data_IF_755443534997
#
_entry.id   IF_755443534997
#
_cell.length_a   1.000
_cell.length_b   1.000
_cell.length_c   1.000
_cell.angle_alpha   90.00
_cell.angle_beta   90.00
_cell.angle_gamma   90.00
#
_symmetry.space_group_name_H-M   'P 1'
#
loop_
_entity.id
_entity.type
_entity.pdbx_description
1 polymer ?
#
# COMPACT_ATOMS: atom_id res chain seq x y z
N UNK A 1 -30.72 -14.72 -17.00
CA UNK A 1 -29.95 -15.32 -15.85
C UNK A 1 -28.12 -15.18 -15.99
N UNK A 2 -27.76 -14.19 -15.03
CA UNK A 2 -25.97 -14.03 -14.88
C UNK A 2 -26.22 -15.33 -14.48
N UNK A 3 -25.07 -15.74 -14.52
CA UNK A 3 -23.99 -16.85 -13.91
C UNK A 3 -23.08 -16.06 -12.86
N UNK A 4 -23.54 -16.66 -11.80
CA UNK A 4 -22.35 -16.30 -10.47
C UNK A 4 -21.58 -16.13 -10.76
N UNK A 5 -20.74 -14.93 -10.63
CA UNK A 5 -19.40 -14.27 -10.72
C UNK A 5 -19.14 -15.53 -9.92
N UNK A 6 -17.63 -15.75 -10.44
CA UNK A 6 -16.47 -16.86 -9.58
C UNK A 6 -15.81 -15.84 -8.63
N UNK A 7 -16.16 -15.90 -7.04
CA UNK A 7 -15.59 -15.07 -6.21
C UNK A 7 -14.31 -15.20 -6.10
N UNK A 8 -13.01 -14.79 -5.57
CA UNK A 8 -11.32 -15.33 -5.44
C UNK A 8 -11.87 -15.67 -4.31
N UNK A 9 -10.80 -16.71 -3.74
CA UNK A 9 -11.16 -17.51 -2.39
C UNK A 9 -11.01 -16.41 -1.05
N UNK A 10 -10.37 -15.48 -0.99
CA UNK A 10 -10.15 -14.39 0.01
C UNK A 10 -11.54 -13.79 0.34
N UNK A 11 -12.45 -13.94 -0.57
CA UNK A 11 -14.00 -13.41 -0.70
C UNK A 11 -14.80 -14.36 -0.46
N UNK A 12 -14.58 -15.87 -0.88
CA UNK A 12 -15.45 -17.10 -0.48
C UNK A 12 -15.48 -17.40 0.23
N UNK A 13 -13.99 -17.96 0.94
CA UNK A 13 -13.53 -18.29 2.38
C UNK A 13 -14.10 -17.47 3.66
N UNK A 14 -14.51 -18.22 4.54
CA UNK A 14 -15.08 -17.63 6.30
C UNK A 14 -14.08 -17.62 7.02
N UNK A 15 -13.96 -16.59 8.03
CA UNK A 15 -12.73 -17.16 9.21
C UNK A 15 -13.60 -16.81 10.72
N UNK A 16 -13.38 -17.73 10.94
CA UNK A 16 -13.94 -17.80 12.63
C UNK A 16 -13.12 -17.36 13.66
N UNK A 17 -13.76 -16.82 14.79
CA UNK A 17 -12.55 -16.55 15.81
C UNK A 17 -11.93 -17.70 16.48
N UNK A 18 -11.25 -18.64 16.97
CA UNK A 18 -10.65 -19.15 17.82
C UNK A 18 -11.13 -18.89 19.10
N UNK A 19 -10.85 -18.06 19.55
CA UNK A 19 -11.01 -17.20 20.84
C UNK A 19 -11.99 -16.20 20.76
N UNK A 20 -12.11 -15.79 21.97
CA UNK A 20 -12.81 -14.64 22.04
C UNK A 20 -12.30 -13.20 21.57
N UNK A 21 -13.08 -12.17 20.88
CA UNK A 21 -12.70 -11.04 19.84
C UNK A 21 -11.20 -10.77 20.66
N UNK A 22 -11.55 -10.51 21.72
CA UNK A 22 -9.92 -9.48 22.23
C UNK A 22 -8.57 -10.43 22.27
N UNK A 23 -9.09 -11.51 22.84
CA UNK A 23 -7.89 -13.11 22.93
C UNK A 23 -7.31 -13.27 21.80
N UNK A 24 -7.64 -13.51 20.31
CA UNK A 24 -8.08 -13.58 19.21
C UNK A 24 -6.81 -12.68 18.89
N UNK A 25 -7.35 -11.37 19.22
CA UNK A 25 -6.64 -10.11 18.12
C UNK A 25 -5.14 -9.87 18.77
N UNK A 26 -5.16 -10.15 20.29
CA UNK A 26 -3.93 -9.91 21.21
C UNK A 26 -2.91 -11.43 20.82
N UNK A 27 -3.59 -12.70 20.68
CA UNK A 27 -2.72 -13.49 20.37
C UNK A 27 -2.17 -13.31 18.89
N UNK A 28 -2.91 -12.96 17.74
CA UNK A 28 -2.63 -12.54 16.46
C UNK A 28 -1.37 -11.27 16.08
N UNK A 29 -1.80 -10.18 17.36
CA UNK A 29 -0.75 -9.03 17.33
C UNK A 29 0.55 -9.85 17.64
N UNK A 30 0.36 -10.67 18.93
CA UNK A 30 1.80 -11.30 19.45
C UNK A 30 2.61 -11.75 18.38
N UNK A 31 1.75 -12.61 17.55
CA UNK A 31 2.34 -13.77 16.14
C UNK A 31 2.90 -12.83 15.20
N UNK A 32 2.54 -12.01 15.13
CA UNK A 32 2.66 -10.88 14.33
C UNK A 32 4.31 -9.96 14.20
N UNK A 33 4.00 -9.22 15.42
CA UNK A 33 5.00 -9.12 15.80
C UNK A 33 6.62 -10.18 16.02
N UNK A 34 6.07 -11.04 16.34
CA UNK A 34 7.80 -12.05 16.87
C UNK A 34 8.09 -11.84 15.53
N UNK A 35 7.29 -12.37 14.98
CA UNK A 35 7.81 -12.89 13.09
C UNK A 35 8.16 -11.24 12.56
N UNK A 36 7.43 -10.17 12.69
CA UNK A 36 8.26 -8.98 12.31
C UNK A 36 9.00 -8.65 12.96
N UNK A 37 9.88 -8.63 14.12
CA UNK A 37 10.93 -8.43 14.20
C UNK A 37 11.90 -9.24 13.88
N UNK A 38 11.50 -10.98 14.30
CA UNK A 38 12.64 -11.88 13.84
C UNK A 38 13.03 -11.65 12.05
N UNK A 39 11.84 -11.58 11.39
CA UNK A 39 12.44 -11.00 10.05
C UNK A 39 13.00 -9.61 9.68
N UNK A 40 12.46 -8.61 10.44
CA UNK A 40 13.18 -7.40 10.34
C UNK A 40 14.78 -7.76 10.91
N UNK A 41 15.23 -8.29 11.67
CA UNK A 41 16.44 -8.21 12.38
C UNK A 41 17.21 -9.17 11.39
N UNK A 42 17.08 -10.16 11.15
CA UNK A 42 17.60 -11.14 9.82
C UNK A 42 17.83 -9.90 8.46
N UNK A 43 16.60 -9.23 8.08
CA UNK A 43 16.44 -8.41 6.39
C UNK A 43 17.35 -7.43 6.44
N UNK A 44 16.37 -6.85 7.36
CA UNK A 44 16.20 -5.03 7.49
C UNK A 44 17.20 -4.47 8.51
N UNK A 45 17.07 -4.63 9.89
CA UNK A 45 17.54 -3.69 10.50
C UNK A 45 18.75 -3.50 10.55
N UNK A 46 19.64 -2.60 10.43
CA UNK A 46 20.96 -1.83 10.29
C UNK A 46 21.95 -2.37 11.28
N UNK A 47 21.58 -2.68 11.85
CA UNK A 47 22.04 -3.98 12.83
C UNK A 47 22.22 -5.84 13.06
N UNK A 48 21.29 -5.87 12.12
CA UNK A 48 21.12 -7.37 11.68
C UNK A 48 21.73 -7.80 10.42
N UNK A 49 21.87 -8.83 10.17
CA UNK A 49 22.36 -9.81 9.47
C UNK A 49 22.59 -9.28 8.16
N UNK A 50 21.42 -9.35 7.55
CA UNK A 50 21.91 -8.47 6.16
C UNK A 50 21.74 -7.24 6.06
N UNK A 51 21.16 -6.67 6.78
CA UNK A 51 21.35 -5.06 6.57
C UNK A 51 20.83 -3.99 5.68
N UNK A 52 19.74 -4.59 4.89
CA UNK A 52 19.03 -4.30 3.91
C UNK A 52 18.35 -2.48 3.53
N UNK A 53 18.36 -2.18 4.88
CA UNK A 53 17.64 -0.87 4.73
C UNK A 53 18.47 0.10 4.15
N UNK A 54 19.42 0.14 3.80
CA UNK A 54 20.18 1.46 3.14
C UNK A 54 19.45 1.99 1.37
N UNK A 55 19.19 2.85 0.74
CA UNK A 55 17.76 3.16 1.31
C UNK A 55 16.43 2.50 0.43
N UNK A 56 17.12 2.20 -1.03
CA UNK A 56 15.92 1.36 -2.22
C UNK A 56 16.38 0.01 -1.70
N UNK A 57 17.48 -0.95 -1.85
CA UNK A 57 17.58 -2.14 -1.66
C UNK A 57 16.44 -2.87 -1.27
N UNK A 58 16.32 -2.57 0.33
CA UNK A 58 15.57 -3.17 1.39
C UNK A 58 14.19 -2.75 0.86
N UNK A 59 13.96 -1.66 0.43
CA UNK A 59 12.86 -1.06 0.31
C UNK A 59 12.24 -1.47 -1.03
N UNK A 60 13.19 -1.50 -1.99
CA UNK A 60 12.70 -2.44 -3.59
C UNK A 60 12.07 -4.08 -2.95
N UNK A 61 13.25 -4.49 -2.19
CA UNK A 61 11.92 -5.63 -1.52
C UNK A 61 10.93 -6.02 -0.93
N UNK A 62 10.77 -4.70 0.20
CA UNK A 62 9.67 -4.81 1.24
C UNK A 62 8.23 -4.68 -0.27
N UNK A 63 8.62 -3.20 -0.77
CA UNK A 63 7.51 -3.07 -1.96
C UNK A 63 7.62 -4.28 -2.85
N UNK A 64 8.08 -4.61 -3.14
CA UNK A 64 8.07 -6.01 -4.37
C UNK A 64 7.41 -7.30 -3.65
N UNK A 65 7.72 -7.26 -2.51
CA UNK A 65 6.97 -8.74 -1.62
C UNK A 65 5.69 -8.40 -1.72
N UNK A 66 4.85 -6.69 -1.33
CA UNK A 66 3.83 -6.54 -1.23
C UNK A 66 3.44 -6.99 -2.69
N UNK A 67 3.92 -6.50 -3.43
CA UNK A 67 3.06 -6.67 -5.09
C UNK A 67 2.92 -8.12 -5.76
N UNK A 68 3.95 -9.43 -5.36
CA UNK A 68 4.02 -10.65 -5.63
C UNK A 68 2.57 -11.04 -4.85
N UNK A 69 2.59 -10.66 -3.18
CA UNK A 69 1.54 -10.98 -2.21
C UNK A 69 -0.10 -11.20 -2.86
N UNK A 70 -0.42 -9.69 -3.66
CA UNK A 70 -1.54 -9.35 -4.36
C UNK A 70 -1.36 -9.98 -5.51
N UNK A 71 -0.54 -10.46 -6.06
CA UNK A 71 -0.59 -11.28 -7.48
C UNK A 71 -1.37 -12.21 -6.93
N UNK A 72 -0.67 -13.51 -6.22
CA UNK A 72 -0.64 -14.86 -5.75
C UNK A 72 -2.34 -14.76 -5.43
N UNK A 73 -2.61 -13.55 -4.81
CA UNK A 73 -3.78 -13.41 -3.77
C UNK A 73 -5.14 -12.81 -4.37
N UNK A 74 -4.61 -11.87 -5.07
CA UNK A 74 -5.65 -11.23 -6.16
C UNK A 74 -6.00 -11.77 -7.37
N UNK A 75 -4.90 -11.35 -8.05
CA UNK A 75 -4.73 -11.66 -9.65
C UNK A 75 -5.07 -13.41 -10.13
N UNK A 76 -4.19 -14.24 -9.35
CA UNK A 76 -3.95 -15.72 -9.57
C UNK A 76 -4.87 -16.54 -8.56
N UNK A 77 -4.78 -15.85 -8.05
CA UNK A 77 -6.23 -16.34 -6.98
C UNK A 77 -5.76 -17.73 -6.13
N UNK A 78 -4.61 -17.90 -6.24
CA UNK A 78 -3.94 -18.99 -5.46
C UNK A 78 -3.71 -20.06 -6.59
N UNK A 79 -3.89 -19.87 -7.91
CA UNK A 79 -3.38 -21.03 -8.73
C UNK A 79 -1.36 -21.34 -8.88
N UNK A 80 -1.03 -22.72 -8.79
CA UNK A 80 -1.77 -23.34 -9.44
C UNK A 80 -2.59 -24.69 -8.67
N UNK A 81 -2.85 -23.93 -7.15
CA UNK A 81 -3.54 -24.64 -6.07
C UNK A 81 -5.01 -25.06 -6.19
N UNK A 82 -5.47 -26.38 -6.14
CA UNK A 82 -6.91 -26.30 -5.90
C UNK A 82 -7.67 -25.65 -4.94
N UNK A 83 -8.65 -25.60 -5.01
CA UNK A 83 -9.52 -24.64 -4.35
C UNK A 83 -9.95 -25.98 -2.93
N UNK A 84 -9.74 -27.33 -2.84
CA UNK A 84 -9.99 -28.00 -2.12
C UNK A 84 -8.53 -28.39 -0.94
N UNK A 85 -7.44 -28.18 -2.07
CA UNK A 85 -6.00 -28.08 -0.64
C UNK A 85 -5.78 -26.67 -0.03
N UNK A 86 -6.66 -25.48 -1.01
CA UNK A 86 -6.74 -24.12 0.21
C UNK A 86 -7.41 -24.31 1.41
N UNK A 87 -8.54 -25.25 1.65
CA UNK A 87 -10.10 -25.48 2.32
C UNK A 87 -9.27 -26.54 3.51
N UNK A 88 -8.11 -27.66 2.94
CA UNK A 88 -7.93 -28.24 3.98
C UNK A 88 -6.47 -28.55 4.43
N UNK A 89 -5.40 -27.94 3.63
CA UNK A 89 -4.20 -27.59 3.98
C UNK A 89 -4.17 -27.14 5.51
N UNK A 90 -3.30 -27.35 6.32
CA UNK A 90 -2.80 -26.43 7.82
C UNK A 90 -2.42 -25.59 7.31
N UNK A 91 -2.75 -23.80 8.06
CA UNK A 91 -2.07 -22.65 8.06
C UNK A 91 -1.03 -22.24 7.65
N UNK A 92 0.12 -22.54 9.02
CA UNK A 92 0.97 -22.48 8.56
C UNK A 92 2.10 -23.05 7.53
N UNK A 93 1.65 -24.33 7.21
CA UNK A 93 1.72 -24.91 6.19
C UNK A 93 1.98 -24.49 4.29
N UNK A 94 0.44 -23.69 4.47
CA UNK A 94 0.39 -22.84 3.60
C UNK A 94 1.00 -21.11 3.89
N UNK A 95 1.07 -20.89 4.62
CA UNK A 95 1.59 -19.70 5.25
C UNK A 95 3.22 -19.90 4.52
N UNK A 96 4.30 -21.11 4.90
CA UNK A 96 5.55 -20.84 4.39
C UNK A 96 5.58 -21.36 3.07
N UNK A 97 4.85 -21.89 2.81
CA UNK A 97 4.23 -22.39 0.81
C UNK A 97 4.43 -21.20 -0.18
N UNK A 98 3.13 -20.30 0.40
CA UNK A 98 3.20 -19.01 -0.39
C UNK A 98 4.18 -18.00 0.00
N UNK A 99 4.89 -17.36 1.18
CA UNK A 99 6.19 -17.02 1.37
C UNK A 99 7.20 -17.26 0.54
N UNK A 100 7.38 -18.84 0.69
CA UNK A 100 8.57 -19.36 -0.24
C UNK A 100 8.72 -18.77 -1.35
N UNK A 101 7.15 -18.89 -2.44
CA UNK A 101 6.86 -18.30 -3.82
C UNK A 101 6.97 -17.03 -3.76
N UNK A 102 6.37 -16.49 -3.15
CA UNK A 102 6.88 -14.80 -3.17
C UNK A 102 8.10 -14.22 -3.14
N UNK A 103 8.96 -14.60 -2.65
CA UNK A 103 10.10 -14.76 -2.72
C UNK A 103 10.88 -14.84 -3.90
N UNK A 104 10.71 -16.49 -3.89
CA UNK A 104 10.99 -16.45 -5.55
C UNK A 104 10.64 -16.14 -6.46
N UNK A 105 9.53 -15.87 -6.86
CA UNK A 105 8.71 -15.46 -8.02
C UNK A 105 9.66 -14.07 -8.06
N UNK A 106 9.51 -13.14 -7.21
CA UNK A 106 10.51 -11.74 -7.04
C UNK A 106 11.44 -12.06 -7.48
N UNK A 107 12.39 -12.79 -6.88
CA UNK A 107 13.81 -13.10 -7.56
C UNK A 107 13.99 -13.26 -8.85
N UNK A 108 13.22 -13.97 -9.23
CA UNK A 108 13.03 -14.78 -10.58
C UNK A 108 12.58 -13.37 -11.87
N UNK A 109 11.66 -12.62 -10.92
CA UNK A 109 11.33 -11.17 -11.76
C UNK A 109 12.57 -10.31 -11.57
N UNK A 110 12.90 -10.31 -10.74
CA UNK A 110 14.27 -9.11 -10.64
C UNK A 110 15.37 -9.63 -11.07
N UNK A 111 15.70 -10.35 -11.18
CA UNK A 111 16.87 -10.95 -12.40
C UNK A 111 16.43 -11.30 -13.72
N UNK A 112 15.71 -11.72 -14.00
CA UNK A 112 15.36 -12.27 -15.47
C UNK A 112 14.56 -10.78 -16.02
N UNK A 113 13.94 -10.19 -15.49
CA UNK A 113 13.09 -9.15 -16.18
C UNK A 113 13.60 -8.40 -15.81
N UNK A 114 13.72 -7.38 -14.82
CA UNK A 114 14.37 -6.02 -14.28
C UNK A 114 15.77 -6.17 -14.88
N UNK A 115 16.76 -6.56 -14.25
CA UNK A 115 18.05 -6.86 -14.20
C UNK A 115 18.71 -7.25 -15.71
N UNK A 116 18.12 -8.11 -16.32
CA UNK A 116 18.62 -8.94 -17.42
C UNK A 116 17.98 -8.03 -18.64
N UNK A 117 16.36 -8.13 -18.86
CA UNK A 117 15.69 -7.66 -19.60
C UNK A 117 15.62 -6.13 -19.93
N UNK A 118 15.33 -5.42 -19.14
CA UNK A 118 15.37 -4.34 -19.09
C UNK A 118 16.70 -3.75 -18.65
N UNK A 119 17.31 -4.09 -17.95
CA UNK A 119 18.62 -3.56 -17.81
C UNK A 119 19.74 -3.52 -18.92
N UNK A 120 19.72 -4.92 -18.78
CA UNK A 120 21.05 -5.14 -19.71
C UNK A 120 20.82 -5.19 -21.14
N UNK A 121 19.53 -5.28 -21.53
CA UNK A 121 19.16 -5.08 -23.01
C UNK A 121 18.41 -3.85 -23.67
N UNK A 122 18.16 -2.93 -22.45
CA UNK A 122 17.15 -2.14 -22.85
C UNK A 122 17.50 -0.80 -22.39
N UNK A 123 17.34 -0.49 -20.93
CA UNK A 123 17.65 0.81 -20.37
C UNK A 123 18.45 0.49 -18.93
N UNK A 124 19.58 1.31 -18.93
CA UNK A 124 20.88 0.64 -18.39
C UNK A 124 20.53 1.06 -16.16
N UNK A 125 20.10 1.82 -16.50
CA UNK A 125 19.73 2.17 -15.08
C UNK A 125 18.93 1.64 -14.92
N UNK A 126 18.42 0.23 -14.85
CA UNK A 126 17.60 -1.14 -14.06
C UNK A 126 18.93 -2.39 -13.76
N UNK A 127 19.90 -2.31 -14.22
CA UNK A 127 20.89 -3.05 -14.16
C UNK A 127 22.17 -2.40 -13.34
N UNK A 128 22.32 -2.86 -12.14
CA UNK A 128 23.32 -2.69 -11.43
C UNK A 128 25.08 -2.75 -11.90
N UNK A 129 24.84 -3.57 -12.86
CA UNK A 129 26.03 -4.01 -13.49
C UNK A 129 26.69 -3.18 -14.58
N UNK A 130 25.79 -2.83 -15.65
CA UNK A 130 25.62 -2.10 -16.46
C UNK A 130 26.11 -0.57 -16.05
N UNK A 131 25.52 -0.10 -14.71
CA UNK A 131 25.80 0.93 -14.41
C UNK A 131 27.28 0.72 -13.63
N UNK A 132 27.84 -0.01 -12.98
CA UNK A 132 29.24 -0.22 -12.84
C UNK A 132 29.90 -0.12 -14.23
N UNK A 133 29.24 -0.96 -14.92
CA UNK A 133 30.37 -0.58 -16.29
C UNK A 133 30.67 0.62 -16.80
N UNK A 134 29.52 1.76 -16.90
CA UNK A 134 29.70 3.03 -17.18
C UNK A 134 30.09 3.94 -16.33
N UNK A 135 31.06 3.80 -14.98
CA UNK A 135 31.61 3.80 -14.50
C UNK A 135 30.73 4.57 -12.74
N UNK A 136 29.89 4.61 -12.80
CA UNK A 136 29.19 4.57 -11.43
C UNK A 136 29.94 3.51 -10.10
N UNK A 137 30.19 4.03 -9.59
CA UNK A 137 30.17 3.21 -8.18
C UNK A 137 29.32 2.22 -8.06
N UNK A 138 29.79 0.91 -7.24
CA UNK A 138 29.12 -0.16 -7.29
C UNK A 138 28.16 -0.03 -6.02
N UNK A 139 28.42 0.95 -5.47
CA UNK A 139 27.31 1.26 -4.07
C UNK A 139 26.09 1.83 -4.92
N UNK A 140 26.38 3.19 -5.83
CA UNK A 140 25.38 4.08 -6.51
C UNK A 140 24.92 3.07 -7.05
N UNK A 141 25.24 2.36 -8.09
CA UNK A 141 25.13 1.69 -9.31
C UNK A 141 23.82 0.44 -8.52
N UNK A 142 24.17 0.04 -7.87
CA UNK A 142 22.71 -0.53 -6.88
C UNK A 142 21.95 -0.12 -6.33
N UNK A 143 22.14 1.40 -5.57
CA UNK A 143 20.96 2.29 -4.95
C UNK A 143 20.29 2.56 -6.34
N UNK A 144 20.66 3.09 -7.36
CA UNK A 144 19.95 3.37 -8.36
C UNK A 144 19.12 3.04 -9.27
N UNK A 145 19.41 1.67 -9.71
CA UNK A 145 19.11 0.15 -10.04
C UNK A 145 17.95 0.12 -9.40
N UNK A 146 17.86 -0.34 -7.72
CA UNK A 146 17.01 -0.63 -6.37
C UNK A 146 15.94 0.40 -6.75
N UNK A 147 16.13 1.56 -7.24
CA UNK A 147 15.34 2.80 -7.21
C UNK A 147 14.63 2.91 -7.92
N UNK A 148 14.63 2.61 -9.20
CA UNK A 148 14.09 2.85 -10.47
C UNK A 148 13.47 1.17 -10.35
N UNK A 149 13.63 0.43 -9.97
CA UNK A 149 12.83 -1.58 -9.83
C UNK A 149 12.18 -0.80 -9.10
N UNK A 150 12.05 -0.17 -7.50
CA UNK A 150 11.17 0.29 -6.45
C UNK A 150 9.96 0.90 -7.13
N UNK A 151 10.04 2.18 -7.95
CA UNK A 151 9.26 3.17 -8.41
C UNK A 151 8.48 2.43 -9.30
N UNK A 152 9.04 1.22 -9.98
CA UNK A 152 7.64 0.46 -10.75
C UNK A 152 6.85 -0.35 -9.60
N UNK A 153 7.60 -0.74 -8.74
CA UNK A 153 6.54 -1.41 -7.75
C UNK A 153 5.58 -0.97 -6.78
N UNK A 154 6.04 0.54 -6.89
CA UNK A 154 5.16 1.28 -6.08
C UNK A 154 3.48 1.72 -7.22
N UNK A 155 3.87 1.70 -8.76
CA UNK A 155 3.20 1.81 -9.42
C UNK A 155 2.12 0.52 -9.06
N UNK A 156 3.04 -0.61 -9.62
CA UNK A 156 2.15 -2.16 -9.42
C UNK A 156 1.29 -2.11 -8.06
N UNK A 157 2.08 -1.77 -7.15
CA UNK A 157 1.27 -2.36 -5.75
C UNK A 157 -0.22 -1.99 -5.84
N UNK A 158 -0.59 -0.15 -7.00
CA UNK A 158 -2.06 0.09 -6.13
C UNK A 158 -2.27 -0.44 -7.82
N UNK A 159 -2.12 -0.38 -9.29
CA UNK A 159 -2.63 -0.47 -10.55
C UNK A 159 -3.70 -2.23 -10.27
N UNK A 160 -2.31 -3.27 -9.55
CA UNK A 160 -2.69 -4.43 -9.88
C UNK A 160 -3.68 -4.40 -8.66
N UNK A 161 -4.04 -4.11 -7.65
CA UNK A 161 -5.76 -4.34 -7.03
C UNK A 161 -6.46 -3.23 -7.78
N UNK A 162 -6.34 -2.70 -8.01
CA UNK A 162 -7.25 -1.91 -8.44
C UNK A 162 -7.91 -2.58 -9.35
N UNK A 163 -7.62 -2.99 -10.21
CA UNK A 163 -8.07 -3.96 -11.72
C UNK A 163 -9.47 -4.78 -10.91
N UNK A 164 -8.59 -4.97 -9.96
CA UNK A 164 -9.51 -6.16 -9.00
C UNK A 164 -10.82 -5.91 -8.35
N UNK A 165 -10.53 -4.83 -7.59
CA UNK A 165 -11.51 -3.88 -6.32
C UNK A 165 -11.92 -3.35 -6.56
N UNK A 166 -11.62 -2.29 -8.35
CA UNK A 166 -12.47 -0.58 -8.95
C UNK A 166 -12.97 -1.15 -10.24
N UNK A 167 -12.31 -2.34 -10.97
CA UNK A 167 -12.93 -2.51 -12.55
C UNK A 167 -13.20 -3.89 -12.37
N UNK A 168 -13.26 -4.80 -10.88
CA UNK A 168 -14.58 -6.16 -10.83
C UNK A 168 -13.51 -6.87 -12.26
N UNK A 169 -12.31 -7.02 -12.30
CA UNK A 169 -11.64 -7.83 -13.43
C UNK A 169 -12.16 -7.72 -14.83
N UNK A 170 -12.67 -7.06 -15.02
CA UNK A 170 -13.59 -6.62 -16.51
C UNK A 170 -12.54 -6.34 -17.54
N UNK A 171 -12.38 -6.69 -18.59
CA UNK A 171 -13.66 -7.54 -19.33
C UNK A 171 -13.26 -8.94 -19.29
N UNK A 172 -12.65 -9.30 -18.05
CA UNK A 172 -11.77 -10.81 -18.13
C UNK A 172 -12.69 -11.71 -16.94
N UNK A 173 -13.92 -10.98 -16.68
CA UNK A 173 -14.05 -11.49 -15.26
C UNK A 173 -14.50 -12.70 -15.38
N UNK A 174 -15.38 -13.52 -16.93
CA UNK A 174 -15.94 -14.59 -17.27
C UNK A 174 -14.51 -15.85 -17.76
N UNK A 175 -13.27 -15.28 -17.56
CA UNK A 175 -11.93 -16.34 -17.54
C UNK A 175 -11.78 -17.01 -16.59
N UNK A 176 -11.17 -18.69 -16.93
CA UNK A 176 -10.85 -18.93 -15.81
C UNK A 176 -9.42 -19.34 -15.51
N UNK A 177 -8.98 -19.05 -14.17
CA UNK A 177 -7.20 -19.33 -13.83
C UNK A 177 -6.50 -20.29 -15.03
N UNK A 178 -5.24 -20.51 -15.33
CA UNK A 178 -4.41 -19.31 -14.83
C UNK A 178 -4.82 -17.88 -16.19
N UNK A 179 -5.62 -18.16 -16.98
CA UNK A 179 -6.10 -17.66 -18.35
C UNK A 179 -6.36 -15.94 -17.79
N UNK A 180 -7.35 -16.14 -16.97
CA UNK A 180 -7.67 -14.63 -16.03
C UNK A 180 -6.51 -14.15 -15.37
N UNK A 181 -5.96 -14.59 -14.69
CA UNK A 181 -4.84 -13.77 -13.70
C UNK A 181 -3.74 -13.61 -15.02
N UNK A 182 -3.46 -14.54 -15.69
CA UNK A 182 -2.04 -13.53 -16.85
C UNK A 182 -2.60 -12.56 -17.59
N UNK A 183 -3.88 -12.26 -17.89
CA UNK A 183 -4.14 -11.61 -18.78
C UNK A 183 -4.42 -9.85 -18.10
N UNK A 184 -4.76 -10.30 -16.65
CA UNK A 184 -4.95 -9.32 -16.07
C UNK A 184 -3.47 -8.32 -15.55
N UNK A 185 -2.61 -9.80 -15.27
CA UNK A 185 -1.10 -9.54 -14.86
C UNK A 185 -0.50 -8.64 -16.15
N UNK A 186 -0.77 -8.93 -17.45
CA UNK A 186 -0.13 -8.39 -18.73
C UNK A 186 -0.65 -7.39 -18.83
N UNK A 187 -2.21 -6.99 -18.40
CA UNK A 187 -2.20 -5.86 -18.96
C UNK A 187 -1.94 -4.57 -17.71
N UNK A 188 -2.60 -4.67 -16.40
CA UNK A 188 -2.15 -3.89 -15.54
C UNK A 188 -0.31 -4.03 -15.36
N UNK A 189 0.42 -4.61 -15.76
CA UNK A 189 2.04 -4.71 -16.22
C UNK A 189 2.59 -3.37 -16.99
N UNK A 190 1.36 -3.52 -18.16
CA UNK A 190 1.64 -2.94 -19.06
C UNK A 190 1.24 -1.52 -19.02
N UNK A 191 -0.07 -1.48 -18.27
CA UNK A 191 -0.21 0.21 -17.44
C UNK A 191 0.81 0.53 -16.88
N UNK A 192 1.20 -0.42 -15.58
CA UNK A 192 2.46 0.55 -15.04
C UNK A 192 3.52 0.46 -15.77
N UNK A 193 4.19 -0.04 -17.07
CA UNK A 193 5.08 0.70 -17.45
C UNK A 193 4.92 1.42 -18.29
N UNK A 194 3.49 2.14 -18.53
CA UNK A 194 3.04 3.29 -19.54
C UNK A 194 3.58 4.23 -18.25
N UNK A 195 2.71 3.89 -17.04
CA UNK A 195 2.77 4.94 -15.25
C UNK A 195 4.34 5.36 -15.08
N UNK A 196 5.09 4.32 -15.38
CA UNK A 196 6.63 4.25 -14.98
C UNK A 196 6.91 5.67 -15.72
N UNK A 197 6.96 5.50 -17.41
CA UNK A 197 7.94 6.26 -17.91
C UNK A 197 6.56 7.96 -18.22
N UNK A 198 5.88 8.30 -18.25
CA UNK A 198 5.13 9.29 -17.16
C UNK A 198 5.70 10.09 -16.02
N UNK A 199 5.81 8.89 -15.20
CA UNK A 199 5.58 9.72 -13.53
C UNK A 199 7.25 9.60 -13.07
N UNK A 200 8.25 8.84 -13.45
CA UNK A 200 9.15 8.48 -13.30
C UNK A 200 10.70 8.12 -14.00
N UNK A 201 10.28 7.85 -15.19
CA UNK A 201 11.41 8.00 -15.97
C UNK A 201 11.98 9.53 -16.45
N UNK A 202 11.54 10.70 -16.55
CA UNK A 202 11.73 11.68 -16.72
C UNK A 202 13.12 12.18 -15.20
N UNK A 203 12.94 11.11 -13.80
CA UNK A 203 13.65 11.44 -12.93
C UNK A 203 15.02 10.46 -13.04
N UNK A 204 14.77 9.52 -13.70
CA UNK A 204 16.21 8.49 -13.93
C UNK A 204 16.85 9.57 -15.17
N UNK A 205 16.50 10.12 -16.02
CA UNK A 205 17.37 10.38 -16.82
C UNK A 205 18.27 11.64 -16.32
N UNK A 206 17.30 12.42 -15.14
CA UNK A 206 18.10 13.96 -14.69
C UNK A 206 19.33 13.20 -13.42
N UNK A 207 19.39 11.95 -13.12
CA UNK A 207 20.25 11.44 -12.60
C UNK A 207 21.77 11.33 -12.43
N UNK A 208 22.22 11.10 -14.56
CA UNK A 208 23.47 11.06 -14.62
C UNK A 208 23.35 12.44 -14.92
N UNK A 209 24.38 12.54 -15.04
CA UNK A 209 25.55 13.72 -15.70
C UNK A 209 26.28 13.07 -17.06
N UNK A 210 25.76 13.91 -18.33
CA UNK A 210 25.13 15.18 -18.82
C UNK A 210 23.41 13.90 -18.59
N UNK A 211 22.71 15.32 -17.78
CA UNK A 211 20.86 14.76 -18.27
C UNK A 211 20.66 13.91 -19.49
N UNK A 212 19.63 13.14 -19.24
CA UNK A 212 19.29 12.26 -20.75
C UNK A 212 18.48 12.94 -21.30
N UNK A 213 18.42 13.94 -22.01
CA UNK A 213 17.62 14.66 -22.60
C UNK A 213 17.12 14.07 -23.94
N UNK A 214 17.90 13.22 -24.78
CA UNK A 214 17.36 12.54 -25.97
C UNK A 214 16.13 11.15 -25.59
N UNK A 215 16.07 11.03 -24.04
CA UNK A 215 15.57 9.65 -23.79
C UNK A 215 14.60 9.84 -22.86
N UNK A 216 14.62 11.14 -22.07
CA UNK A 216 13.36 11.40 -21.22
C UNK A 216 13.01 12.71 -21.05
N UNK A 217 12.02 13.11 -20.90
CA UNK A 217 11.87 14.57 -20.64
C UNK A 217 12.35 15.31 -19.49
N UNK A 218 13.04 16.34 -19.53
CA UNK A 218 14.02 17.33 -18.68
C UNK A 218 14.12 18.05 -18.44
N UNK A 219 13.49 19.55 -17.70
CA UNK A 219 12.83 18.86 -16.66
C UNK A 219 11.91 18.02 -16.01
N UNK A 220 11.30 17.22 -15.54
CA UNK A 220 10.09 16.82 -15.25
C UNK A 220 9.27 17.40 -15.37
N UNK A 221 7.59 17.27 -16.20
CA UNK A 221 6.33 18.25 -16.09
C UNK A 221 6.43 18.29 -14.95
N UNK A 222 6.58 17.42 -13.50
CA UNK A 222 6.54 18.13 -12.05
C UNK A 222 6.84 19.44 -11.65
N UNK A 223 7.98 19.66 -12.02
CA UNK A 223 9.22 20.38 -11.27
C UNK A 223 8.74 21.68 -10.65
N UNK A 224 8.13 22.41 -11.50
CA UNK A 224 7.63 24.10 -11.42
C UNK A 224 6.48 24.01 -10.23
N UNK A 225 5.16 23.04 -10.15
CA UNK A 225 4.71 23.35 -8.93
C UNK A 225 5.19 22.16 -7.83
N UNK A 226 5.64 21.27 -8.22
CA UNK A 226 6.61 20.47 -7.17
C UNK A 226 7.57 20.99 -6.30
N UNK A 227 8.46 21.97 -6.63
CA UNK A 227 9.31 22.63 -6.10
C UNK A 227 10.40 21.92 -6.24
N UNK A 228 9.87 20.45 -6.77
CA UNK A 228 11.71 19.37 -7.07
C UNK A 228 11.25 18.76 -8.37
N UNK A 229 12.60 18.42 -8.60
CA UNK A 229 12.95 17.41 -9.75
C UNK A 229 13.02 16.25 -9.40
N UNK A 230 12.89 15.84 -7.77
CA UNK A 230 12.81 14.06 -7.62
C UNK A 230 11.54 13.72 -7.69
N UNK A 231 11.12 12.43 -7.78
CA UNK A 231 9.69 11.62 -8.52
C UNK A 231 9.61 11.50 -7.01
N UNK A 232 9.99 11.44 -5.82
CA UNK A 232 8.97 12.01 -3.96
C UNK A 232 7.56 12.29 -4.53
N UNK A 233 7.32 13.23 -5.44
CA UNK A 233 6.53 14.13 -5.85
C UNK A 233 4.99 12.64 -6.32
N UNK A 234 5.47 11.84 -6.95
CA UNK A 234 5.30 10.95 -7.45
C UNK A 234 4.97 10.11 -6.94
N UNK A 235 5.69 9.15 -6.41
CA UNK A 235 5.54 8.18 -4.68
C UNK A 235 4.62 9.13 -3.63
N UNK A 236 4.37 10.65 -3.98
CA UNK A 236 3.07 10.78 -2.83
C UNK A 236 1.95 10.05 -3.12
N UNK A 237 1.53 10.46 -4.40
CA UNK A 237 -0.12 10.64 -4.82
C UNK A 237 -0.08 9.20 -5.10
N UNK A 238 0.87 8.05 -5.34
CA UNK A 238 1.15 6.59 -5.68
C UNK A 238 0.81 5.97 -4.51
N UNK A 239 1.27 6.06 -3.44
CA UNK A 239 1.34 5.81 -1.68
C UNK A 239 0.04 6.23 -1.82
N UNK A 240 -0.31 7.42 -1.81
CA UNK A 240 -2.35 7.86 -1.30
C UNK A 240 -2.96 6.81 -2.13
N UNK A 241 -2.95 6.46 -3.53
CA UNK A 241 -3.85 5.54 -4.14
C UNK A 241 -3.92 4.50 -3.77
N UNK A 242 -2.52 3.55 -3.80
CA UNK A 242 -2.54 2.33 -2.65
C UNK A 242 -2.86 2.02 -1.20
N UNK A 243 -3.18 3.18 -0.66
CA UNK A 243 -3.86 3.15 0.66
C UNK A 243 -5.33 3.49 0.25
N UNK A 244 -5.82 4.35 -0.34
CA UNK A 244 -6.85 4.32 -0.89
C UNK A 244 -7.78 3.58 -1.21
N UNK A 245 -6.91 2.53 -2.03
CA UNK A 245 -7.57 1.29 -2.89
C UNK A 245 -8.52 0.46 -1.62
N UNK A 246 -7.46 0.00 -0.68
CA UNK A 246 -7.54 -0.55 0.38
C UNK A 246 -8.30 0.08 1.60
N UNK A 247 -8.32 1.19 1.97
CA UNK A 247 -9.18 1.86 2.80
C UNK A 247 -10.71 1.34 1.82
N UNK A 248 -11.12 1.85 0.64
CA UNK A 248 -11.89 1.34 -0.19
C UNK A 248 -12.59 -0.21 0.11
N UNK A 249 -11.68 -0.83 0.15
CA UNK A 249 -11.92 -2.41 -0.24
C UNK A 249 -12.46 -2.81 1.27
N UNK A 250 -11.78 -1.98 2.25
CA UNK A 250 -11.53 -3.04 3.07
C UNK A 250 -12.70 -2.55 4.51
N UNK A 251 -12.07 -1.34 5.05
CA UNK A 251 -13.06 -0.49 6.14
C UNK A 251 -14.39 0.23 5.35
N UNK A 252 -14.24 0.95 4.20
CA UNK A 252 -15.42 1.09 3.70
C UNK A 252 -16.51 0.10 2.31
N UNK A 253 -15.49 -0.81 2.40
CA UNK A 253 -17.04 -2.00 2.32
C UNK A 253 -17.22 -1.65 0.62
N UNK A 254 -16.19 -1.17 -0.37
CA UNK A 254 -16.76 -0.58 -1.80
C UNK A 254 -18.03 0.79 -1.70
N UNK A 255 -18.03 1.24 -0.77
CA UNK A 255 -18.74 2.30 -1.01
C UNK A 255 -17.88 3.67 -0.59
N UNK A 256 -18.57 4.77 -1.27
CA UNK A 256 -20.17 4.67 -1.57
C UNK A 256 -20.29 4.63 -3.23
N UNK A 257 -19.19 3.54 -4.12
CA UNK A 257 -19.14 3.78 -5.83
C UNK A 257 -20.37 2.14 -5.92
N UNK A 258 -20.38 1.57 -4.87
CA UNK A 258 -21.12 0.63 -4.91
C UNK A 258 -22.76 0.53 -4.73
N UNK A 259 -23.20 2.02 -4.26
CA UNK A 259 -24.32 2.35 -5.13
C UNK A 259 -24.56 2.57 -6.57
N UNK A 260 -23.57 2.85 -7.44
CA UNK A 260 -23.84 2.85 -8.54
C UNK A 260 -24.32 1.43 -9.37
N UNK A 261 -25.02 1.40 -9.69
CA UNK A 261 -25.92 0.24 -10.19
C UNK A 261 -25.22 -0.37 -11.52
N UNK A 262 -25.36 0.80 -12.44
CA UNK A 262 -24.37 0.57 -13.75
C UNK A 262 -23.07 0.60 -13.35
N UNK A 263 -23.04 -1.16 -13.84
CA UNK A 263 -21.56 -1.58 -14.04
C UNK A 263 -20.37 -0.74 -14.48
N UNK A 264 -20.55 -0.20 -15.38
CA UNK A 264 -19.71 0.41 -16.42
C UNK A 264 -19.11 1.68 -15.61
N UNK A 265 -20.25 2.14 -15.40
CA UNK A 265 -19.92 3.67 -14.84
C UNK A 265 -19.79 3.39 -13.12
N UNK A 266 -19.53 2.70 -12.57
CA UNK A 266 -19.22 2.00 -11.14
C UNK A 266 -17.81 1.94 -11.11
N UNK A 267 -17.25 1.14 -12.30
CA UNK A 267 -16.07 0.37 -12.64
C UNK A 267 -15.28 2.08 -12.74
N UNK A 268 -15.28 2.35 -13.60
CA UNK A 268 -15.12 4.24 -14.26
C UNK A 268 -15.01 5.21 -12.94
N UNK A 269 -15.92 5.17 -11.97
CA UNK A 269 -16.24 5.87 -11.11
C UNK A 269 -15.51 5.84 -9.84
N UNK A 270 -15.19 4.38 -9.66
CA UNK A 270 -14.17 3.69 -8.42
C UNK A 270 -13.13 4.09 -8.54
N UNK A 271 -12.64 3.60 -10.00
CA UNK A 271 -11.45 3.74 -10.42
C UNK A 271 -10.60 5.30 -10.30
N UNK A 272 -11.07 6.30 -11.09
CA UNK A 272 -10.71 7.45 -10.69
C UNK A 272 -11.43 7.93 -10.13
N UNK A 273 -12.24 8.01 -9.03
CA UNK A 273 -12.97 8.25 -7.70
C UNK A 273 -11.42 8.41 -6.72
N UNK A 274 -10.97 6.72 -6.71
CA UNK A 274 -9.60 6.60 -5.67
C UNK A 274 -8.65 7.76 -5.90
N UNK A 275 -8.41 7.68 -7.61
CA UNK A 275 -7.30 8.56 -7.76
C UNK A 275 -7.32 9.72 -7.32
N UNK A 276 -8.82 10.45 -7.69
CA UNK A 276 -9.13 11.68 -7.36
C UNK A 276 -8.98 11.94 -5.48
N UNK A 277 -9.33 11.04 -4.89
CA UNK A 277 -9.17 10.94 -3.51
C UNK A 277 -7.64 10.85 -2.96
N UNK A 278 -7.03 9.91 -3.61
CA UNK A 278 -5.58 10.17 -3.42
C UNK A 278 -4.68 11.39 -3.64
N UNK A 279 -5.12 11.66 -4.87
CA UNK A 279 -4.53 13.17 -5.16
C UNK A 279 -4.45 14.45 -3.96
N UNK A 280 -5.84 14.14 -3.03
CA UNK A 280 -6.56 15.43 -2.57
C UNK A 280 -6.16 14.90 -0.98
N UNK A 281 -5.65 13.59 -0.86
CA UNK A 281 -4.96 13.11 0.70
C UNK A 281 -3.52 14.11 0.55
N UNK A 282 -2.93 13.49 -0.86
CA UNK A 282 -1.69 13.79 -1.38
C UNK A 282 -0.66 15.37 -0.71
N UNK A 283 -1.85 16.19 -1.06
CA UNK A 283 -1.78 17.58 -1.57
C UNK A 283 -2.01 18.18 -0.22
N UNK A 284 -3.21 17.72 0.55
CA UNK A 284 -3.81 17.95 2.14
C UNK A 284 -2.09 17.39 2.60
N UNK A 285 -2.06 16.22 2.74
CA UNK A 285 -1.12 15.80 3.45
C UNK A 285 0.38 16.61 3.15
N UNK A 286 0.95 17.12 1.88
CA UNK A 286 1.85 17.55 1.83
C UNK A 286 1.46 19.25 2.76
N UNK A 287 0.33 20.19 2.38
CA UNK A 287 0.01 21.11 3.47
C UNK A 287 0.03 21.19 4.98
N UNK A 288 -0.56 20.34 4.85
CA UNK A 288 -0.64 20.20 6.43
C UNK A 288 0.88 19.70 7.27
N UNK A 289 1.64 19.22 6.36
CA UNK A 289 3.46 19.57 7.31
C UNK A 289 3.72 20.66 7.22
N UNK A 290 2.91 21.61 6.01
CA UNK A 290 3.49 23.11 6.14
C UNK A 290 3.22 23.96 7.34
N UNK A 291 1.49 23.64 7.88
CA UNK A 291 1.07 24.01 8.86
C UNK A 291 1.54 23.85 9.96
N UNK A 292 1.90 22.18 10.10
CA UNK A 292 3.04 21.90 11.12
C UNK A 292 4.59 22.62 11.82
N UNK A 293 5.37 22.24 10.64
CA UNK A 293 6.75 22.84 10.32
C UNK A 293 7.38 23.44 9.96
N UNK A 294 6.14 24.51 8.98
CA UNK A 294 6.66 25.63 7.89
C UNK A 294 6.80 25.24 6.55
N UNK A 295 6.61 26.50 5.99
CA UNK A 295 7.00 26.49 4.32
C UNK A 295 7.96 25.94 4.04
N UNK A 296 7.82 24.69 2.84
CA UNK A 296 9.08 24.32 2.42
C UNK A 296 9.97 25.20 1.60
N UNK A 297 10.98 24.88 1.72
CA UNK A 297 12.21 26.44 1.11
C UNK A 297 13.04 24.83 -0.18
N UNK A 298 13.06 25.41 -1.63
CA UNK A 298 13.62 25.13 -2.49
C UNK A 298 15.10 24.59 -2.30
N UNK A 299 15.45 23.82 -2.37
CA UNK A 299 17.13 23.92 -2.46
C UNK A 299 17.39 23.73 -0.93
N UNK A 300 16.76 23.43 0.25
CA UNK A 300 17.10 23.54 1.69
C UNK A 300 16.96 21.75 1.73
N UNK A 301 17.77 21.54 2.91
CA UNK A 301 17.62 20.24 3.57
C UNK A 301 16.88 19.65 4.17
N UNK A 302 16.56 18.30 4.05
CA UNK A 302 15.90 17.36 5.09
C UNK A 302 14.44 18.26 5.66
N UNK A 303 14.03 18.78 6.91
CA UNK A 303 12.35 19.16 7.44
C UNK A 303 11.98 20.06 6.09
N UNK A 304 13.25 21.18 5.75
CA UNK A 304 12.23 22.14 4.93
C UNK A 304 12.19 21.39 3.05
N UNK A 305 13.28 20.23 3.31
CA UNK A 305 12.97 20.38 1.68
C UNK A 305 12.03 19.77 0.92
N UNK A 306 11.14 20.05 0.01
CA UNK A 306 10.33 19.69 -1.16
C UNK A 306 9.88 18.05 -1.71
N UNK A 307 11.10 17.96 -1.84
CA UNK A 307 11.76 16.40 -1.85
C UNK A 307 11.03 15.07 -0.64
N UNK A 308 11.96 16.05 0.32
CA UNK A 308 11.49 15.23 1.59
C UNK A 308 10.25 15.04 1.76
N UNK A 309 9.59 16.27 2.01
CA UNK A 309 8.32 16.34 2.51
C UNK A 309 7.03 16.02 1.71
N UNK A 310 7.29 15.10 0.27
CA UNK A 310 6.93 14.58 -0.92
C UNK A 310 7.22 13.27 -0.31
N UNK A 311 7.99 12.75 0.03
CA UNK A 311 8.79 11.26 -0.02
C UNK A 311 7.44 10.81 1.73
N UNK A 312 7.68 12.05 2.29
CA UNK A 312 7.07 12.03 3.94
C UNK A 312 5.10 11.63 3.78
N UNK A 313 4.43 12.47 2.94
CA UNK A 313 3.13 12.37 2.47
C UNK A 313 3.11 10.74 2.39
N UNK A 314 3.59 10.03 1.73
CA UNK A 314 3.69 9.20 1.21
C UNK A 314 4.04 8.60 2.13
N UNK A 315 4.30 8.57 3.19
CA UNK A 315 4.90 7.92 4.69
C UNK A 315 3.81 8.06 5.63
N UNK A 316 3.22 9.03 5.85
CA UNK A 316 2.01 9.42 6.61
C UNK A 316 0.73 8.51 6.12
N UNK A 317 0.50 8.09 4.91
CA UNK A 317 -0.33 7.30 3.80
C UNK A 317 -0.35 5.87 4.70
N UNK A 318 1.12 5.53 4.70
CA UNK A 318 1.52 4.29 4.94
C UNK A 318 0.77 4.30 6.32
N UNK A 319 1.27 4.91 7.43
CA UNK A 319 1.01 4.84 8.62
C UNK A 319 -0.84 4.46 8.99
N UNK A 320 -1.69 5.19 8.13
CA UNK A 320 -2.53 5.36 8.07
C UNK A 320 -3.24 3.62 7.69
N UNK A 321 -2.66 2.88 6.59
CA UNK A 321 -2.83 2.04 6.54
C UNK A 321 -2.96 0.44 7.01
N UNK A 322 -1.41 0.58 7.84
CA UNK A 322 -1.42 -0.39 9.08
C UNK A 322 -2.96 -0.32 9.87
N UNK A 323 -3.24 0.55 10.76
CA UNK A 323 -4.20 0.26 11.22
C UNK A 323 -5.70 0.13 10.49
N UNK A 324 -6.35 0.33 8.88
CA UNK A 324 -6.91 -0.28 8.54
C UNK A 324 -6.86 -1.41 8.03
N UNK A 325 -6.08 -2.06 7.66
CA UNK A 325 -6.07 -3.20 7.44
C UNK A 325 -6.08 -4.24 9.29
N UNK A 326 -5.98 -3.95 9.84
CA UNK A 326 -5.63 -4.27 11.46
C UNK A 326 -7.10 -4.55 11.46
N UNK A 327 -8.29 -3.20 11.77
CA UNK A 327 -9.27 -3.33 12.16
C UNK A 327 -9.86 -4.39 10.99
N UNK A 328 -9.87 -4.52 9.96
CA UNK A 328 -10.68 -5.31 9.05
C UNK A 328 -9.97 -6.87 9.23
N UNK A 329 -8.58 -6.86 9.46
CA UNK A 329 -8.02 -8.65 9.55
C UNK A 329 -8.21 -9.19 11.06
N UNK A 330 -8.29 -8.65 12.05
CA UNK A 330 -8.41 -8.73 13.60
C UNK A 330 -8.88 -8.45 14.12
N UNK A 331 -9.67 -7.14 13.99
CA UNK A 331 -10.97 -7.05 14.60
C UNK A 331 -12.34 -7.35 14.06
N UNK A 332 -12.55 -7.86 12.48
CA UNK A 332 -13.99 -8.09 12.02
C UNK A 332 -14.24 -6.72 11.27
N UNK A 333 -13.66 -5.68 11.57
CA UNK A 333 -14.27 -4.85 11.34
C UNK A 333 -15.74 -4.17 11.85
N UNK A 334 -15.01 -4.59 13.74
CA UNK A 334 -16.06 -4.10 15.02
C UNK A 334 -16.75 -3.10 15.57
N UNK A 335 -16.74 -1.98 14.42
CA UNK A 335 -17.60 -0.90 14.41
C UNK A 335 -18.73 -1.45 13.54
N UNK A 336 -20.12 -2.29 13.45
CA UNK A 336 -20.38 -2.73 12.49
C UNK A 336 -22.26 -2.29 13.01
N UNK A 337 -22.48 -1.96 13.97
CA UNK A 337 -23.87 -1.97 14.52
C UNK A 337 -24.96 -0.77 14.33
N UNK A 338 -23.89 0.46 13.46
CA UNK A 338 -25.11 1.44 12.73
C UNK A 338 -25.35 1.26 11.44
N UNK A 339 -25.96 2.55 11.05
CA UNK A 339 -25.83 2.13 8.98
C UNK A 339 -24.78 2.09 8.88
N UNK A 340 -24.36 1.85 7.76
CA UNK A 340 -23.22 1.27 7.20
C UNK A 340 -21.98 2.72 6.62
N UNK A 341 -22.61 3.87 6.02
CA UNK A 341 -22.32 5.14 6.27
C UNK A 341 -21.58 5.84 7.74
N UNK A 342 -22.69 5.23 8.78
CA UNK A 342 -22.14 5.58 10.00
C UNK A 342 -20.72 4.69 10.39
N UNK A 343 -20.82 3.64 10.65
CA UNK A 343 -19.89 2.92 10.59
C UNK A 343 -18.80 3.00 9.99
N UNK A 344 -18.79 3.02 8.32
CA UNK A 344 -17.34 3.47 7.70
C UNK A 344 -16.86 4.68 8.14
N UNK A 345 -17.56 5.57 8.33
CA UNK A 345 -17.16 7.02 9.05
C UNK A 345 -16.41 7.10 10.38
N UNK A 346 -16.96 5.66 11.30
CA UNK A 346 -16.51 5.72 12.61
C UNK A 346 -15.50 5.01 12.13
N UNK A 347 -14.69 4.12 11.78
CA UNK A 347 -14.31 3.23 11.19
C UNK A 347 -12.89 3.74 10.63
N UNK A 348 -13.34 4.60 10.04
CA UNK A 348 -12.14 5.73 9.52
C UNK A 348 -11.53 6.42 10.16
N UNK A 349 -12.35 6.89 10.83
CA UNK A 349 -12.12 8.22 12.38
C UNK A 349 -11.07 7.29 13.52
N UNK A 350 -11.15 6.26 13.82
CA UNK A 350 -10.49 5.62 14.40
C UNK A 350 -9.50 4.79 13.99
N UNK A 351 -9.30 4.55 12.77
CA UNK A 351 -8.06 4.33 11.96
C UNK A 351 -7.20 5.30 11.41
N UNK A 352 -7.50 6.63 11.45
CA UNK A 352 -6.93 7.94 11.71
C UNK A 352 -6.40 8.30 12.86
N UNK A 353 -6.89 7.93 14.24
CA UNK A 353 -6.65 8.18 15.21
C UNK A 353 -5.18 7.13 15.53
N UNK A 354 -5.30 6.03 15.57
CA UNK A 354 -4.52 4.99 15.75
C UNK A 354 -3.38 5.31 14.82
N UNK A 355 -3.81 5.67 13.37
CA UNK A 355 -2.20 5.71 12.96
C UNK A 355 -1.76 7.42 13.19
N UNK A 356 -2.02 8.35 13.96
CA UNK A 356 -1.43 9.35 14.67
C UNK A 356 -0.88 8.94 15.67
N UNK A 357 -0.92 7.98 16.49
CA UNK A 357 -0.75 7.41 17.48
C UNK A 357 0.45 6.40 17.44
N UNK A 358 0.23 5.41 16.07
CA UNK A 358 1.40 4.88 15.56
C UNK A 358 2.67 5.22 15.07
N UNK A 359 2.04 6.34 14.65
CA UNK A 359 3.31 7.54 14.26
C UNK A 359 4.29 8.37 14.96
N UNK A 360 3.20 8.44 16.49
CA UNK A 360 4.25 9.38 17.15
C UNK A 360 4.70 8.10 18.00
N UNK A 361 4.09 6.83 18.65
CA UNK A 361 5.25 5.95 19.01
C UNK A 361 6.12 5.73 18.33
N UNK A 362 6.02 5.30 16.68
CA UNK A 362 7.09 5.12 15.42
C UNK A 362 8.42 6.23 16.04
N UNK A 363 7.99 7.03 15.62
CA UNK A 363 9.27 8.06 15.60
C UNK A 363 9.90 8.44 17.25
N UNK A 364 8.82 7.68 18.52
CA UNK A 364 9.55 8.01 20.07
C UNK A 364 10.63 6.75 19.85
N UNK A 365 10.23 5.70 19.60
CA UNK A 365 11.04 4.48 19.86
C UNK A 365 11.60 3.47 18.65
N UNK A 366 11.51 3.80 17.69
CA UNK A 366 11.97 3.12 16.19
C UNK A 366 13.66 2.75 16.39
N UNK A 367 14.51 4.33 16.92
CA UNK A 367 16.13 3.92 16.60
C UNK A 367 16.19 3.01 18.13
N UNK A 368 15.39 2.70 18.74
CA UNK A 368 15.89 1.83 19.87
C UNK A 368 15.60 0.45 19.45
N UNK A 369 14.37 0.34 18.98
CA UNK A 369 13.55 -1.40 18.46
C UNK A 369 14.70 -1.61 17.05
N UNK A 370 14.02 -0.80 15.98
CA UNK A 370 14.43 -1.05 14.90
C UNK A 370 15.92 -0.51 14.30
N UNK A 371 16.80 -0.09 14.77
CA UNK A 371 17.77 0.31 14.91
C UNK A 371 18.16 1.29 13.85
N UNK A 372 17.20 2.24 13.54
CA UNK A 372 17.37 3.44 12.91
C UNK A 372 17.44 4.71 13.37
N UNK A 373 17.62 5.97 12.72
CA UNK A 373 18.05 6.92 13.04
C UNK A 373 17.56 7.78 13.69
N UNK A 374 17.65 8.76 15.35
CA UNK A 374 16.75 9.98 15.32
C UNK A 374 16.22 11.04 14.51
N UNK A 375 15.28 11.37 14.60
CA UNK A 375 15.13 13.27 13.41
C UNK A 375 13.83 12.37 12.43
N UNK A 376 12.33 13.22 12.39
CA UNK A 376 11.75 13.18 11.47
C UNK A 376 12.04 13.11 10.39
N UNK A 377 13.43 14.08 9.55
CA UNK A 377 13.80 14.09 8.50
C UNK A 377 15.41 13.41 8.15
N UNK A 378 15.77 12.54 9.10
CA UNK A 378 17.04 11.75 9.12
C UNK A 378 17.62 11.28 7.79
N UNK A 379 18.15 11.27 6.90
CA UNK A 379 18.65 10.34 5.77
C UNK A 379 18.42 8.76 5.80
N UNK A 380 18.65 8.45 6.67
CA UNK A 380 18.73 7.07 7.36
C UNK A 380 17.29 6.82 7.91
N UNK A 381 15.96 7.16 7.56
CA UNK A 381 14.80 7.36 8.51
C UNK A 381 14.00 6.95 7.18
N UNK A 382 13.79 5.74 6.87
CA UNK A 382 12.76 5.71 6.17
C UNK A 382 11.48 4.91 6.87
N UNK A 383 10.39 5.83 7.69
CA UNK A 383 9.39 4.95 8.12
C UNK A 383 8.48 4.15 7.39
N UNK A 384 8.80 4.49 5.94
CA UNK A 384 7.84 3.46 5.21
C UNK A 384 7.76 1.82 4.91
N UNK A 385 9.36 1.37 5.07
CA UNK A 385 9.62 0.53 5.32
C UNK A 385 9.42 -0.62 6.45
N UNK A 386 9.66 -0.05 7.38
CA UNK A 386 9.02 -1.13 8.79
C UNK A 386 7.46 -0.73 8.50
N UNK A 387 6.50 0.15 8.14
CA UNK A 387 5.53 -0.01 8.05
C UNK A 387 5.12 -0.57 6.77
N UNK A 388 5.26 -0.97 5.67
CA UNK A 388 5.44 -1.78 4.38
C UNK A 388 5.56 -3.60 4.97
N UNK A 389 6.95 -3.69 5.49
CA UNK A 389 7.45 -4.92 6.13
C UNK A 389 6.39 -5.63 7.14
N UNK A 390 5.94 -4.63 8.13
CA UNK A 390 4.97 -5.19 8.59
C UNK A 390 3.22 -5.17 8.51
N UNK A 391 3.16 -4.79 7.09
CA UNK A 391 1.84 -5.00 6.00
C UNK A 391 1.97 -6.41 5.45
N UNK A 392 3.25 -6.86 4.75
CA UNK A 392 3.51 -7.80 4.44
C UNK A 392 3.45 -8.83 5.42
N UNK A 393 3.72 -8.91 6.37
CA UNK A 393 3.62 -10.28 7.61
C UNK A 393 1.48 -10.13 7.75
N UNK A 394 1.35 -9.15 8.07
CA UNK A 394 -0.51 -8.96 8.15
C UNK A 394 -0.73 -10.03 6.96
N UNK A 395 -0.22 -9.79 5.77
CA UNK A 395 -0.93 -10.24 4.45
C UNK A 395 -0.61 -11.65 4.62
N UNK A 396 0.55 -11.84 4.65
CA UNK A 396 0.88 -13.39 4.77
C UNK A 396 0.24 -14.25 5.76
N UNK A 397 -0.60 -13.23 6.79
CA UNK A 397 -0.50 -13.83 7.87
C UNK A 397 -2.38 -14.28 7.70
N UNK A 398 -3.27 -13.34 7.30
CA UNK A 398 -4.27 -13.34 7.04
C UNK A 398 -4.76 -14.58 5.73
N UNK A 399 -3.83 -13.89 4.64
CA UNK A 399 -4.39 -14.11 3.31
C UNK A 399 -3.51 -15.75 3.44
N UNK A 400 -2.28 -16.04 3.38
CA UNK A 400 -1.99 -17.75 3.57
C UNK A 400 -1.85 -18.29 4.25
N UNK A 401 -2.57 -17.76 5.58
CA UNK A 401 -2.56 -18.50 6.94
C UNK A 401 -3.90 -18.27 8.09
N UNK A 402 -4.94 -17.50 7.03
CA UNK A 402 -6.07 -17.64 7.36
C UNK A 402 -6.45 -17.00 8.69
N UNK A 403 -5.15 -16.07 9.31
CA UNK A 403 -5.11 -15.30 10.03
C UNK A 403 -4.65 -16.54 11.23
N UNK A 404 -4.44 -17.51 11.14
CA UNK A 404 -3.80 -18.25 12.50
C UNK A 404 -3.12 -17.33 13.62
N UNK A 405 -2.55 -17.65 14.73
CA UNK A 405 -3.04 -18.60 15.04
C UNK A 405 -5.16 -18.49 16.16
N UNK A 406 -4.94 -16.83 15.68
CA UNK A 406 -6.60 -16.32 16.51
C UNK A 406 -7.56 -16.54 15.68
N UNK A 407 -7.56 -17.54 14.36
CA UNK A 407 -8.87 -17.31 13.05
C UNK A 407 -8.40 -18.78 12.96
N UNK A 408 -8.97 -19.50 12.21
CA UNK A 408 -9.28 -20.43 11.70
C UNK A 408 -10.64 -20.82 10.80
N UNK A 409 -10.53 -21.23 9.39
CA UNK A 409 -11.46 -21.34 8.06
C UNK A 409 -12.99 -21.78 9.36
N UNK A 410 -13.94 -21.68 8.93
CA UNK A 410 -15.53 -21.73 9.30
C UNK A 410 -15.53 -22.89 8.94
N UNK A 411 -16.06 -24.13 9.38
CA UNK A 411 -16.76 -25.38 9.03
C UNK A 411 -17.69 -25.12 8.73
N UNK A 412 -18.50 -25.99 7.49
CA UNK A 412 -19.51 -26.34 6.77
C UNK A 412 -20.91 -25.71 7.43
N UNK A 413 -21.46 -26.18 8.87
CA UNK A 413 -22.32 -25.60 9.72
C UNK A 413 -22.20 -24.27 9.81
N UNK A 414 -21.24 -23.56 9.92
CA UNK A 414 -21.21 -21.91 10.99
C UNK A 414 -21.51 -21.61 9.09
N UNK A 415 -21.09 -21.94 8.52
CA UNK A 415 -21.30 -20.96 7.17
C UNK A 415 -23.09 -20.50 6.75
N UNK A 416 -23.83 -21.43 7.53
CA UNK A 416 -25.04 -21.27 7.34
C UNK A 416 -25.95 -20.04 8.03
N UNK A 417 -25.34 -19.59 9.33
CA UNK A 417 -26.07 -19.22 10.28
C UNK A 417 -25.46 -17.02 9.96
N UNK A 418 -24.98 -16.68 9.15
CA UNK A 418 -24.27 -15.63 8.96
C UNK A 418 -25.27 -14.89 7.34
N UNK A 419 -25.64 -16.03 6.65
CA UNK A 419 -25.72 -16.00 5.18
C UNK A 419 -27.28 -14.72 5.16
N UNK A 420 -27.42 -14.46 6.42
CA UNK A 420 -28.80 -13.07 6.41
C UNK A 420 -28.47 -11.86 6.60
N UNK A 421 -28.06 -11.13 5.97
CA UNK A 421 -28.04 -9.71 6.20
C UNK A 421 -28.19 -9.04 4.69
N UNK A 422 -29.13 -8.70 4.05
CA UNK A 422 -29.64 -7.88 2.85
C UNK A 422 -29.15 -6.94 3.29
N UNK A 423 -28.30 -5.95 2.44
CA UNK A 423 -28.18 -4.60 2.66
C UNK A 423 -29.24 -3.46 2.38
N UNK A 424 -30.71 -3.72 2.88
CA UNK A 424 -31.87 -2.56 2.58
C UNK A 424 -31.36 -1.43 2.57
N UNK A 425 -30.17 -0.67 1.90
CA UNK A 425 -30.21 1.12 1.69
C UNK A 425 -30.88 1.60 0.57
N UNK A 426 -32.34 2.00 1.40
CA UNK A 426 -33.03 2.45 -0.36
C UNK A 426 -33.22 4.02 0.87
N UNK A 427 -32.70 4.78 0.75
CA UNK A 427 -32.38 6.35 1.12
C UNK A 427 -33.04 7.23 0.17
N UNK A 428 -34.45 7.25 -0.07
CA UNK A 428 -35.48 8.33 -0.45
C UNK A 428 -35.19 9.92 -0.94
N UNK A 429 -34.20 10.06 -0.32
CA UNK A 429 -33.41 11.85 -0.01
C UNK A 429 -31.99 12.16 0.09
N UNK A 430 -31.17 11.40 -1.18
CA UNK A 430 -29.90 11.54 -0.75
C UNK A 430 -29.39 12.96 -1.22
N UNK A 431 -29.61 13.42 -1.46
CA UNK A 431 -29.25 15.29 -2.07
C UNK A 431 -28.94 16.27 -0.66
N UNK A 432 -30.41 16.19 0.01
CA UNK A 432 -30.10 16.81 1.52
C UNK A 432 -29.02 16.13 2.10
N UNK A 433 -29.22 14.76 2.70
CA UNK A 433 -28.07 14.47 3.24
C UNK A 433 -26.54 14.58 2.52
N UNK A 434 -26.47 14.71 1.39
CA UNK A 434 -25.05 14.86 0.50
C UNK A 434 -24.64 16.68 0.81
N UNK A 435 -25.64 17.75 1.11
CA UNK A 435 -25.67 18.53 1.36
C UNK A 435 -25.00 19.29 2.79
N UNK A 436 -25.58 18.85 3.54
CA UNK A 436 -25.21 18.50 5.28
C UNK A 436 -23.75 18.13 5.37
N UNK A 437 -23.45 16.64 4.51
CA UNK A 437 -22.28 15.90 4.89
C UNK A 437 -21.02 16.76 3.90
N UNK A 438 -21.06 17.48 3.28
CA UNK A 438 -20.50 17.95 2.89
C UNK A 438 -20.25 19.86 3.58
N UNK A 439 -21.13 20.21 3.77
CA UNK A 439 -21.06 21.24 5.09
C UNK A 439 -20.34 21.02 6.21
N UNK A 440 -20.40 19.76 7.15
CA UNK A 440 -19.90 18.85 7.78
C UNK A 440 -18.35 19.01 7.47
N UNK A 441 -18.12 18.17 6.26
CA UNK A 441 -16.60 17.82 6.06
C UNK A 441 -15.74 19.50 5.86
N UNK A 442 -16.61 20.33 4.90
CA UNK A 442 -15.90 22.07 5.28
C UNK A 442 -15.83 22.18 6.39
N UNK A 443 -16.67 22.41 7.68
CA UNK A 443 -16.59 22.69 8.90
C UNK A 443 -15.27 21.87 9.55
N UNK A 444 -15.27 20.16 9.34
CA UNK A 444 -14.07 19.79 9.94
C UNK A 444 -12.90 20.16 9.37
N UNK A 445 -12.93 20.60 7.89
CA UNK A 445 -11.09 20.72 7.49
C UNK A 445 -10.70 21.93 8.35
N UNK A 446 -11.80 22.91 7.73
CA UNK A 446 -10.95 24.18 8.83
C UNK A 446 -10.77 23.83 10.07
N UNK A 447 -11.56 23.37 10.96
CA UNK A 447 -11.21 23.06 12.05
C UNK A 447 -9.82 22.17 12.33
N UNK A 448 -9.39 21.62 11.35
CA UNK A 448 -8.23 20.19 11.59
C UNK A 448 -7.04 21.48 10.75
N UNK A 449 -7.18 22.32 9.87
CA UNK A 449 -6.06 23.69 9.70
C UNK A 449 -5.63 24.15 10.77
N UNK A 450 -6.92 24.87 11.54
CA UNK A 450 -6.74 25.83 12.64
C UNK A 450 -6.12 25.26 14.20
N UNK A 451 -6.26 24.01 13.65
CA UNK A 451 -5.44 22.84 14.67
C UNK A 451 -4.39 22.34 14.90
N UNK A 452 -4.30 22.23 13.68
CA UNK A 452 -3.34 21.51 13.13
C UNK A 452 -1.51 22.21 13.53
N UNK A 453 -1.18 23.40 13.75
CA UNK A 453 -0.02 24.00 14.61
C UNK A 453 -0.53 23.40 15.96
N UNK A 454 -1.09 23.76 16.58
CA UNK A 454 -1.22 23.68 17.90
C UNK A 454 -1.09 21.85 18.52
N UNK A 455 -1.49 21.00 17.34
CA UNK A 455 -1.47 19.58 17.60
C UNK A 455 -0.20 18.96 17.48
N UNK A 456 0.65 19.57 16.46
CA UNK A 456 2.17 19.37 16.03
C UNK A 456 3.23 20.06 16.88
N UNK A 457 2.55 21.01 17.56
CA UNK A 457 3.46 21.29 18.69
C UNK A 457 3.27 20.74 19.84
N UNK A 458 2.20 20.18 20.19
CA UNK A 458 2.27 18.97 21.00
C UNK A 458 2.53 17.91 21.07
N UNK A 459 2.75 17.16 19.62
CA UNK A 459 3.13 16.16 18.85
C UNK A 459 4.54 16.17 18.63
N UNK A 460 5.54 17.36 18.86
CA UNK A 460 6.48 17.59 18.46
C UNK A 460 7.67 16.44 19.46
N UNK A 461 8.42 15.98 18.95
CA UNK A 461 9.23 14.49 19.55
C UNK A 461 10.80 15.27 19.97
N UNK A 462 10.93 15.73 18.64
CA UNK A 462 12.56 16.19 18.35
C UNK A 462 12.35 18.17 18.13
N UNK A 463 13.40 18.74 19.25
CA UNK A 463 12.97 20.21 19.15
C UNK A 463 13.76 20.53 17.69
N UNK A 464 12.96 21.29 17.09
CA UNK A 464 13.20 22.13 15.76
C UNK A 464 14.62 22.68 15.78
#
# INVERSE_FOLDING_TARGET
MSEPEEKIYLEERKLVRKYSPLKSALVNTLFLFVVFYASWWIFQDPRGVMRMYTPYVGYMWCRWLLVVIIWIAYIFDFWPFKREWLYNAGPAKKGIIFTVMVFFTFFVFLKIFFEFILGELAISYFSPRRLAELGITDFYALEYSAQAILMFAAIASWLSPSWVVAADNSPWQKLKQPVKGFTVFIWTFLLSMIVYFVFFHSQMGILFDPWQKYTSITPPWWHNFADTVHGNFNIAWIMCCTVMVWVYETIWERYPFSLIKTNWLRRVASFFGIIAMAFCFSFFFYYLQELIWGVHIRGDRRLFAPDWRWLHVGEIAIFWLVPVLFIKFYCNNAVNKFSKPVNILLRTIISMVAAIVLYYVYYQVSHFLLGTQKGFSHPQQFPMIPMIWFINVMLINYWFMDGWPGWKLAGKKEEAKEAGEEDDFRNKNSIKGLVVGFIIGVVIYLAVVYLAPAVGNMLTIFNK
#
